data_IF_848283641750
#
_entry.id   IF_848283641750
#
_cell.length_a   1.000
_cell.length_b   1.000
_cell.length_c   1.000
_cell.angle_alpha   90.00
_cell.angle_beta   90.00
_cell.angle_gamma   90.00
#
_symmetry.space_group_name_H-M   'P 1'
#
loop_
_entity.id
_entity.type
_entity.pdbx_description
1 polymer ?
#
# COMPACT_ATOMS: atom_id res chain seq x y z
N UNK A 1 -4.52 -43.75 -61.51
CA UNK A 1 -3.95 -43.39 -60.78
C UNK A 1 -4.12 -42.05 -59.88
N UNK A 2 -3.81 -41.80 -59.15
CA UNK A 2 -4.14 -40.10 -58.57
C UNK A 2 -5.60 -39.55 -57.69
N UNK A 3 -5.88 -39.86 -56.41
CA UNK A 3 -6.67 -39.40 -55.79
C UNK A 3 -6.57 -37.72 -55.70
N UNK A 4 -7.07 -37.12 -56.14
CA UNK A 4 -7.46 -35.35 -55.84
C UNK A 4 -8.21 -35.44 -54.53
N UNK A 5 -7.71 -34.68 -53.44
CA UNK A 5 -7.92 -34.45 -52.27
C UNK A 5 -8.45 -32.82 -52.40
N UNK A 6 -9.72 -32.29 -51.99
CA UNK A 6 -10.79 -31.42 -51.97
C UNK A 6 -10.29 -30.96 -50.66
N UNK A 7 -9.76 -29.54 -50.58
CA UNK A 7 -9.61 -29.22 -49.21
C UNK A 7 -11.46 -28.65 -48.79
N UNK A 8 -11.65 -29.20 -47.29
CA UNK A 8 -12.40 -28.87 -46.77
C UNK A 8 -12.44 -27.29 -46.58
N UNK A 9 -13.63 -26.18 -47.11
CA UNK A 9 -13.85 -24.95 -46.64
C UNK A 9 -14.25 -25.12 -44.87
N UNK A 10 -13.52 -23.94 -44.56
CA UNK A 10 -13.84 -23.79 -42.97
C UNK A 10 -14.74 -22.83 -42.99
N UNK A 11 -15.71 -23.25 -42.01
CA UNK A 11 -17.08 -22.40 -41.88
C UNK A 11 -17.11 -20.88 -41.46
N UNK A 12 -17.83 -20.24 -41.49
CA UNK A 12 -18.01 -18.66 -41.41
C UNK A 12 -17.84 -18.48 -39.78
N UNK A 13 -17.91 -19.17 -39.15
CA UNK A 13 -17.91 -18.88 -37.59
C UNK A 13 -16.80 -18.61 -36.46
N UNK A 14 -15.37 -18.65 -37.16
CA UNK A 14 -14.43 -18.42 -36.67
C UNK A 14 -14.24 -16.76 -36.41
N UNK A 15 -14.83 -15.93 -37.26
CA UNK A 15 -14.28 -14.57 -37.63
C UNK A 15 -15.39 -13.91 -36.68
N UNK A 16 -16.77 -14.11 -36.16
CA UNK A 16 -17.29 -13.90 -35.47
C UNK A 16 -16.63 -13.42 -33.94
N UNK A 17 -16.38 -14.35 -33.20
CA UNK A 17 -15.59 -14.25 -31.93
C UNK A 17 -13.89 -13.61 -31.64
N UNK A 18 -13.23 -13.08 -32.99
CA UNK A 18 -12.21 -12.54 -32.73
C UNK A 18 -12.46 -10.83 -33.06
N UNK A 19 -13.79 -10.55 -33.53
CA UNK A 19 -14.35 -8.71 -33.28
C UNK A 19 -14.87 -8.72 -31.67
N UNK A 20 -15.12 -9.73 -30.81
CA UNK A 20 -15.90 -9.09 -29.87
C UNK A 20 -14.86 -8.79 -29.04
N UNK A 21 -13.52 -8.91 -29.09
CA UNK A 21 -12.47 -8.41 -28.51
C UNK A 21 -11.50 -7.17 -28.51
N UNK A 22 -11.85 -6.70 -29.41
CA UNK A 22 -11.25 -5.58 -30.38
C UNK A 22 -11.67 -4.07 -29.71
N UNK A 23 -13.22 -4.19 -29.09
CA UNK A 23 -13.76 -3.27 -28.67
C UNK A 23 -13.19 -3.34 -26.99
N UNK A 24 -12.01 -3.12 -26.54
CA UNK A 24 -10.76 -2.45 -26.08
C UNK A 24 -10.40 -1.24 -26.57
N UNK A 25 -11.26 0.02 -25.68
CA UNK A 25 -11.15 1.07 -26.11
C UNK A 25 -10.18 2.05 -27.20
N UNK A 26 -10.35 2.26 -28.08
CA UNK A 26 -9.44 2.72 -29.07
C UNK A 26 -9.50 4.20 -28.20
N UNK A 27 -9.17 4.76 -26.95
CA UNK A 27 -9.06 6.43 -26.79
C UNK A 27 -8.69 6.67 -27.51
N UNK A 28 -8.83 7.83 -28.13
CA UNK A 28 -8.63 9.06 -29.01
C UNK A 28 -7.02 8.92 -28.23
N UNK A 29 -6.33 9.41 -29.28
CA UNK A 29 -4.59 9.60 -29.01
C UNK A 29 -4.90 11.40 -28.68
N UNK A 30 -5.50 10.84 -27.24
CA UNK A 30 -4.86 12.62 -26.41
C UNK A 30 -3.89 12.58 -25.92
N UNK A 31 -3.51 13.65 -25.44
CA UNK A 31 -2.08 13.96 -25.36
C UNK A 31 -1.83 12.98 -24.29
N UNK A 32 -0.03 12.80 -23.99
CA UNK A 32 0.16 11.61 -23.22
C UNK A 32 -0.05 11.97 -21.93
N UNK A 33 -0.89 11.78 -20.60
CA UNK A 33 -0.84 12.24 -19.58
C UNK A 33 0.68 12.36 -19.16
N UNK A 34 0.23 13.61 -18.58
CA UNK A 34 1.48 14.93 -18.08
C UNK A 34 1.13 14.61 -16.44
N UNK A 35 -0.10 14.82 -16.11
CA UNK A 35 0.00 14.92 -14.50
C UNK A 35 0.24 13.70 -13.49
N UNK A 36 1.15 13.70 -12.26
CA UNK A 36 1.47 13.12 -11.47
C UNK A 36 1.25 13.40 -10.40
N UNK A 37 0.25 12.70 -9.18
CA UNK A 37 -0.62 12.90 -7.95
C UNK A 37 0.20 11.91 -7.07
N UNK A 38 0.40 12.46 -5.79
CA UNK A 38 -0.08 11.56 -4.61
C UNK A 38 -1.03 10.88 -4.26
N UNK A 39 -1.29 9.84 -4.14
CA UNK A 39 -2.35 9.20 -3.86
C UNK A 39 -2.91 9.61 -2.26
N UNK A 40 -4.41 9.89 -1.90
CA UNK A 40 -4.37 9.82 -0.91
C UNK A 40 -4.37 8.51 0.17
N UNK A 41 -4.14 8.44 1.82
CA UNK A 41 -3.61 7.61 2.86
C UNK A 41 -5.18 6.51 2.85
N UNK A 42 -4.69 5.59 3.29
CA UNK A 42 -6.08 4.58 3.31
C UNK A 42 -6.34 4.72 4.66
N UNK A 43 -7.94 4.42 4.07
CA UNK A 43 -8.77 4.90 5.88
C UNK A 43 -9.71 4.22 5.64
N UNK A 44 -11.07 4.06 6.24
CA UNK A 44 -12.48 3.78 6.36
C UNK A 44 -13.50 4.96 6.53
N UNK A 45 -12.39 6.26 6.55
CA UNK A 45 -13.34 7.84 6.38
C UNK A 45 -12.96 8.19 5.21
N UNK A 46 -12.06 7.72 4.52
CA UNK A 46 -11.67 8.46 2.81
C UNK A 46 -12.87 8.14 1.82
N UNK A 47 -13.05 8.81 0.91
CA UNK A 47 -14.02 8.99 0.31
C UNK A 47 -13.61 8.11 -0.98
N UNK A 48 -12.02 8.11 -1.56
CA UNK A 48 -11.57 7.52 -2.39
C UNK A 48 -11.81 5.86 -2.83
N UNK A 49 -12.04 5.45 -1.75
CA UNK A 49 -12.37 3.62 -1.65
C UNK A 49 -11.48 2.92 -3.13
N UNK A 50 -10.16 2.22 -2.70
CA UNK A 50 -10.01 2.16 -3.98
C UNK A 50 -9.80 0.54 -4.13
N UNK A 51 -10.17 0.02 -3.26
CA UNK A 51 -10.21 -0.95 -3.17
C UNK A 51 -11.77 -2.29 -3.34
N UNK A 52 -11.92 -3.09 -3.93
CA UNK A 52 -13.36 -3.90 -4.07
C UNK A 52 -13.36 -4.43 -2.80
N UNK A 53 -12.30 -4.98 -1.85
CA UNK A 53 -12.55 -5.33 -0.38
C UNK A 53 -12.74 -4.43 0.43
N UNK A 54 -13.53 -3.60 1.00
CA UNK A 54 -13.33 -2.74 2.28
C UNK A 54 -12.82 -2.94 3.28
N UNK A 55 -12.67 -3.96 3.63
CA UNK A 55 -11.68 -5.17 4.94
C UNK A 55 -10.30 -3.96 4.72
N UNK A 56 -9.80 -4.17 3.48
CA UNK A 56 -8.34 -3.25 3.05
C UNK A 56 -8.16 -1.73 3.59
N UNK A 57 -9.29 -1.37 4.10
CA UNK A 57 -9.64 0.04 4.61
C UNK A 57 -9.57 -0.07 6.00
N UNK A 58 -10.39 -1.10 6.38
CA UNK A 58 -10.82 -1.44 7.91
C UNK A 58 -9.91 0.16 9.02
N UNK A 59 -10.41 -0.38 10.02
CA UNK A 59 -9.58 -0.15 11.38
C UNK A 59 -9.00 -1.16 12.25
N UNK A 60 -7.42 -0.89 12.39
CA UNK A 60 -7.57 -2.14 13.61
C UNK A 60 -8.90 -2.94 14.03
N UNK A 61 -8.08 -3.76 14.65
CA UNK A 61 -9.66 -4.59 16.08
C UNK A 61 -9.62 -3.11 17.25
N UNK A 62 -10.55 -3.59 17.74
CA UNK A 62 -10.90 -3.07 18.97
C UNK A 62 -11.14 -3.74 20.29
N UNK A 63 -11.14 -3.69 20.79
CA UNK A 63 -12.04 -5.09 22.32
C UNK A 63 -12.55 -4.14 22.88
N UNK A 64 -13.72 -4.30 23.08
CA UNK A 64 -14.91 -3.32 23.71
C UNK A 64 -15.51 -4.69 24.67
N UNK A 65 -14.69 -3.61 26.01
CA UNK A 65 -14.96 -3.91 27.83
C UNK A 65 -16.86 -4.12 27.40
N UNK A 66 -17.42 -4.75 28.74
CA UNK A 66 -18.64 -4.99 28.81
C UNK A 66 -19.47 -3.46 29.07
N UNK A 67 -21.06 -3.07 28.22
CA UNK A 67 -21.46 -2.03 28.09
C UNK A 67 -20.85 -0.68 27.41
N UNK A 68 -19.69 -1.00 27.29
CA UNK A 68 -18.99 0.01 26.34
C UNK A 68 -18.38 0.26 24.78
N UNK A 69 -17.98 1.24 24.34
CA UNK A 69 -17.22 1.35 23.28
C UNK A 69 -15.79 1.47 23.87
N UNK A 70 -14.79 0.36 22.85
CA UNK A 70 -13.36 0.43 23.49
C UNK A 70 -13.07 -0.42 24.49
N UNK A 71 -12.13 -0.19 25.27
CA UNK A 71 -11.52 -0.28 26.74
C UNK A 71 -10.14 -0.87 26.46
N UNK A 72 -9.93 -1.64 25.48
CA UNK A 72 -8.81 -2.54 25.07
C UNK A 72 -7.92 -1.96 23.64
N UNK A 73 -7.36 -1.82 23.44
CA UNK A 73 -6.23 -0.92 22.30
C UNK A 73 -5.92 -1.92 21.39
N UNK A 74 -5.63 -1.69 20.23
CA UNK A 74 -5.03 -2.31 19.05
C UNK A 74 -3.65 -3.51 19.22
N UNK A 75 -2.96 -2.37 20.16
CA UNK A 75 -1.58 -2.68 20.12
C UNK A 75 -1.66 -3.84 21.33
N UNK A 76 -2.36 -3.53 22.10
CA UNK A 76 -2.88 -4.51 23.70
C UNK A 76 -3.43 -6.20 22.89
N UNK A 77 -4.43 -5.91 22.05
CA UNK A 77 -4.56 -7.46 21.14
C UNK A 77 -3.55 -7.74 20.45
N UNK A 78 -2.41 -7.37 20.08
CA UNK A 78 -1.75 -7.69 19.44
C UNK A 78 -0.11 -8.14 20.47
N UNK A 79 -0.37 -7.37 21.53
CA UNK A 79 0.68 -7.78 22.40
C UNK A 79 0.13 -8.96 23.31
N UNK A 80 -0.94 -9.76 23.17
CA UNK A 80 -1.58 -10.40 23.84
C UNK A 80 -1.68 -11.77 23.39
N UNK A 81 -0.94 -11.45 21.44
CA UNK A 81 -1.45 -12.98 20.80
C UNK A 81 -2.88 -12.84 20.15
N UNK A 82 -3.54 -12.56 20.69
CA UNK A 82 -5.30 -11.88 20.06
C UNK A 82 -5.23 -11.58 18.75
N UNK A 83 -4.38 -10.83 18.31
CA UNK A 83 -4.18 -10.52 16.70
C UNK A 83 -2.98 -10.65 16.24
N UNK A 84 -2.77 -11.42 15.02
CA UNK A 84 -1.39 -11.59 14.63
C UNK A 84 -0.49 -10.17 13.92
N UNK A 85 0.34 -10.56 13.17
CA UNK A 85 1.32 -9.29 12.89
C UNK A 85 0.66 -8.97 11.50
N UNK A 86 -0.32 -9.85 10.83
CA UNK A 86 -1.09 -9.41 9.80
C UNK A 86 -2.12 -8.79 9.68
N UNK A 87 -2.62 -8.44 11.38
CA UNK A 87 -3.68 -7.95 11.84
C UNK A 87 -5.37 -9.00 11.48
N UNK A 88 -4.83 -10.52 11.78
CA UNK A 88 -5.99 -11.20 11.64
C UNK A 88 -6.37 -11.71 13.33
N UNK A 89 -7.58 -11.45 13.55
CA UNK A 89 -8.10 -12.17 14.83
C UNK A 89 -7.88 -13.80 15.22
N UNK A 90 -7.79 -14.05 16.21
CA UNK A 90 -7.04 -15.19 16.15
C UNK A 90 -8.16 -15.82 17.81
N UNK A 91 -8.23 -15.02 18.40
CA UNK A 91 -9.22 -14.81 19.71
C UNK A 91 -9.87 -13.68 20.23
N UNK A 92 -10.53 -13.68 21.16
CA UNK A 92 -11.06 -13.13 22.06
C UNK A 92 -10.58 -12.61 23.65
N UNK A 93 -10.46 -11.51 23.77
CA UNK A 93 -9.59 -11.86 25.33
C UNK A 93 -10.98 -11.92 26.43
N UNK A 94 -10.20 -12.17 27.34
CA UNK A 94 -11.87 -12.99 28.21
C UNK A 94 -11.99 -11.55 28.83
N UNK A 95 -11.55 -10.65 28.67
CA UNK A 95 -12.20 -8.90 29.50
C UNK A 95 -13.23 -8.41 28.37
N UNK A 96 -13.31 -9.04 27.39
CA UNK A 96 -14.29 -8.05 26.53
C UNK A 96 -15.23 -8.73 26.22
N UNK A 97 -16.15 -8.18 25.81
CA UNK A 97 -17.46 -9.07 25.05
C UNK A 97 -17.79 -8.92 23.55
N UNK A 98 -16.72 -8.33 22.85
CA UNK A 98 -16.55 -8.43 21.53
C UNK A 98 -15.27 -7.38 21.35
N UNK A 99 -14.91 -7.93 20.24
CA UNK A 99 -13.80 -7.35 19.38
C UNK A 99 -14.28 -6.85 17.81
N UNK A 100 -14.25 -5.73 17.22
CA UNK A 100 -15.13 -4.72 16.46
C UNK A 100 -13.75 -3.88 15.57
N UNK A 101 -14.21 -3.69 14.52
CA UNK A 101 -13.67 -3.16 13.41
C UNK A 101 -15.25 -2.18 12.57
N UNK A 102 -14.01 -0.73 11.86
CA UNK A 102 -14.81 -0.31 11.41
C UNK A 102 -14.77 0.59 9.71
N UNK A 103 -15.63 0.33 8.62
CA UNK A 103 -15.65 0.51 7.29
C UNK A 103 -16.28 1.99 7.08
N UNK A 104 -16.32 2.12 6.32
CA UNK A 104 -17.37 3.29 5.55
C UNK A 104 -17.62 4.67 6.82
N UNK A 105 -16.90 5.06 8.08
CA UNK A 105 -17.08 6.07 8.60
C UNK A 105 -17.47 7.56 8.37
N UNK A 106 -17.94 7.81 8.77
CA UNK A 106 -18.57 9.47 8.43
C UNK A 106 -18.79 10.26 6.53
N UNK A 107 -19.28 9.17 6.30
CA UNK A 107 -18.93 9.55 4.61
C UNK A 107 -20.21 10.34 4.34
N UNK A 108 -19.61 11.09 3.74
CA UNK A 108 -20.84 12.34 3.34
C UNK A 108 -21.71 11.41 2.42
N UNK A 109 -23.13 12.50 2.72
CA UNK A 109 -24.39 11.67 2.55
C UNK A 109 -24.22 11.83 0.38
N UNK A 110 -23.28 12.90 -0.17
CA UNK A 110 -23.26 12.93 -1.32
C UNK A 110 -22.46 11.91 -2.04
N UNK A 111 -21.73 10.97 -1.48
CA UNK A 111 -20.92 9.90 -1.76
C UNK A 111 -21.96 8.39 -2.09
N UNK A 112 -22.97 9.17 -2.99
CA UNK A 112 -24.18 7.91 -3.24
C UNK A 112 -23.80 6.83 -4.27
N UNK A 113 -22.27 6.77 -4.74
CA UNK A 113 -21.77 5.87 -5.45
C UNK A 113 -21.35 4.64 -4.27
N UNK A 114 -21.69 5.03 -2.98
CA UNK A 114 -21.28 4.34 -1.87
C UNK A 114 -22.69 3.33 -1.02
N UNK A 115 -23.52 3.94 -1.66
CA UNK A 115 -24.76 3.28 -1.51
C UNK A 115 -25.14 1.99 -2.16
N UNK A 116 -25.31 0.96 -1.44
CA UNK A 116 -26.10 -0.22 -1.66
C UNK A 116 -26.07 -1.15 -1.18
N UNK A 117 -26.24 -2.62 -1.57
CA UNK A 117 -25.68 -3.63 -0.82
C UNK A 117 -24.23 -4.46 -0.85
N UNK A 118 -24.02 -4.69 0.45
CA UNK A 118 -23.09 -5.50 0.33
C UNK A 118 -22.72 -6.97 1.35
N UNK A 119 -22.03 -7.40 0.89
CA UNK A 119 -21.69 -8.71 1.01
C UNK A 119 -20.30 -9.51 1.97
N UNK A 120 -20.48 -9.71 3.16
CA UNK A 120 -19.31 -9.99 3.54
C UNK A 120 -19.64 -11.55 3.98
N UNK A 121 -18.15 -11.81 3.47
CA UNK A 121 -17.89 -13.67 3.46
C UNK A 121 -16.59 -13.60 4.58
N UNK A 122 -16.37 -14.61 4.75
CA UNK A 122 -15.36 -15.25 5.81
C UNK A 122 -15.23 -16.86 5.74
N UNK A 123 -14.09 -17.17 5.97
CA UNK A 123 -13.63 -18.69 6.69
C UNK A 123 -13.54 -19.35 8.17
N UNK A 124 -13.44 -20.26 8.59
CA UNK A 124 -13.64 -20.16 10.09
C UNK A 124 -14.38 -20.51 10.81
N UNK A 125 -14.47 -20.18 12.50
CA UNK A 125 -16.05 -20.42 13.06
C UNK A 125 -15.87 -19.41 13.98
N UNK A 126 -17.11 -18.36 13.96
CA UNK A 126 -17.23 -17.60 14.97
C UNK A 126 -18.46 -16.68 14.18
N UNK A 127 -19.12 -15.83 15.29
CA UNK A 127 -19.63 -15.03 15.22
C UNK A 127 -20.02 -13.62 15.14
N UNK A 128 -19.52 -13.05 13.41
CA UNK A 128 -19.71 -11.58 12.72
C UNK A 128 -20.97 -11.31 13.33
N UNK A 129 -21.12 -10.11 13.28
CA UNK A 129 -22.50 -9.25 13.46
C UNK A 129 -22.21 -7.94 12.45
N UNK A 130 -22.85 -7.46 11.81
CA UNK A 130 -23.36 -5.99 11.36
C UNK A 130 -23.74 -5.31 11.62
N UNK A 131 -23.13 -3.83 12.31
CA UNK A 131 -24.38 -2.97 13.38
C UNK A 131 -23.48 -1.42 12.20
N UNK A 132 -23.95 -0.38 13.38
CA UNK A 132 -23.43 1.03 13.06
C UNK A 132 -24.74 1.39 11.75
N UNK A 133 -23.97 1.31 10.69
CA UNK A 133 -25.12 2.05 9.36
C UNK A 133 -25.15 0.97 8.38
N UNK A 134 -24.93 -0.12 8.82
CA UNK A 134 -24.73 -1.93 8.25
C UNK A 134 -26.30 -1.99 8.30
N UNK A 135 -27.29 -2.41 7.51
CA UNK A 135 -28.46 -2.92 7.60
C UNK A 135 -28.72 -4.39 7.09
N UNK A 136 -28.37 -5.34 8.19
CA UNK A 136 -28.27 -6.84 7.95
C UNK A 136 -29.84 -7.16 7.01
N UNK A 137 -29.53 -8.01 6.26
CA UNK A 137 -30.73 -8.43 5.18
C UNK A 137 -30.81 -10.03 5.38
N UNK A 138 -29.79 -10.26 5.09
CA UNK A 138 -29.84 -11.69 5.02
C UNK A 138 -28.56 -12.67 5.68
N UNK A 139 -28.33 -13.58 6.35
CA UNK A 139 -27.28 -14.58 6.74
C UNK A 139 -27.29 -15.67 5.81
N UNK A 140 -25.95 -16.48 5.55
CA UNK A 140 -26.01 -17.45 5.76
C UNK A 140 -24.76 -18.19 6.35
N UNK A 141 -24.66 -19.37 6.54
CA UNK A 141 -23.25 -19.81 6.72
C UNK A 141 -21.93 -19.20 6.12
N UNK A 142 -20.88 -18.13 6.63
CA UNK A 142 -20.12 -17.52 5.75
C UNK A 142 -20.09 -16.38 5.47
N UNK A 143 -21.05 -16.18 5.34
CA UNK A 143 -21.88 -14.82 4.43
C UNK A 143 -23.14 -14.20 5.47
N UNK A 144 -22.37 -12.64 5.03
CA UNK A 144 -23.60 -11.50 5.79
C UNK A 144 -24.13 -11.14 4.70
N UNK A 145 -25.49 -10.40 4.05
CA UNK A 145 -25.59 -9.20 3.44
C UNK A 145 -26.05 -8.08 4.22
N UNK A 146 -25.73 -6.76 3.62
CA UNK A 146 -26.21 -5.95 4.42
C UNK A 146 -26.88 -4.81 3.56
N UNK A 147 -27.19 -4.11 3.38
CA UNK A 147 -27.83 -2.63 3.15
C UNK A 147 -27.11 -1.30 3.82
N UNK A 148 -26.11 -0.32 2.88
CA UNK A 148 -25.72 0.66 3.43
C UNK A 148 -26.12 2.39 2.49
N UNK A 149 -26.02 2.88 3.55
CA UNK A 149 -26.12 4.54 2.94
C UNK A 149 -24.99 5.63 3.71
N UNK A 150 -24.48 6.28 3.00
CA UNK A 150 -23.65 7.34 3.46
C UNK A 150 -24.48 8.00 4.48
N UNK A 151 -23.81 8.65 5.53
CA UNK A 151 -23.88 10.01 6.43
C UNK A 151 -23.31 9.17 7.61
N UNK A 152 -23.70 10.27 8.56
CA UNK A 152 -22.82 10.17 10.31
C UNK A 152 -22.73 8.75 10.73
N UNK A 153 -21.25 8.24 10.97
CA UNK A 153 -21.19 7.12 12.07
C UNK A 153 -20.38 6.29 11.00
N UNK A 154 -20.56 5.07 11.38
CA UNK A 154 -19.41 3.66 10.67
C UNK A 154 -20.70 2.50 10.47
N UNK A 155 -20.29 1.65 9.18
CA UNK A 155 -20.01 0.07 9.56
C UNK A 155 -19.44 -0.20 10.36
N UNK A 156 -20.07 -1.10 11.62
CA UNK A 156 -19.15 -1.63 12.48
C UNK A 156 -19.28 -3.21 12.14
N UNK A 157 -17.99 -3.91 12.08
CA UNK A 157 -17.59 -5.39 12.18
C UNK A 157 -17.54 -5.95 13.59
N UNK A 158 -18.58 -6.41 14.13
CA UNK A 158 -18.16 -6.79 15.28
C UNK A 158 -18.47 -8.61 15.45
N UNK A 159 -16.96 -9.36 16.04
CA UNK A 159 -16.62 -10.33 16.78
C UNK A 159 -17.33 -10.55 17.80
N UNK A 160 -18.29 -11.13 18.19
CA UNK A 160 -18.78 -12.44 19.50
C UNK A 160 -18.45 -13.38 20.05
N UNK A 161 -17.57 -13.99 19.14
CA UNK A 161 -17.60 -15.08 19.02
C UNK A 161 -16.14 -15.57 18.05
N UNK A 162 -15.36 -16.37 18.41
CA UNK A 162 -14.22 -17.18 17.61
C UNK A 162 -13.58 -18.39 18.37
N UNK A 163 -13.75 -19.63 17.56
CA UNK A 163 -12.93 -20.80 17.63
C UNK A 163 -11.63 -20.86 17.73
N UNK A 164 -10.63 -21.10 18.61
CA UNK A 164 -8.96 -20.53 18.47
C UNK A 164 -8.85 -21.75 17.67
N UNK A 165 -9.60 -22.92 17.45
CA UNK A 165 -8.80 -23.90 16.56
C UNK A 165 -9.44 -24.02 15.12
N UNK A 166 -10.16 -23.02 14.57
CA UNK A 166 -10.92 -22.91 13.61
C UNK A 166 -11.04 -21.04 13.24
N UNK A 167 -10.04 -19.98 13.57
CA UNK A 167 -10.49 -18.71 13.97
C UNK A 167 -10.79 -18.34 12.60
N UNK A 168 -11.12 -17.47 12.64
CA UNK A 168 -11.90 -16.42 11.76
C UNK A 168 -10.84 -15.78 10.64
N UNK A 169 -11.24 -15.69 9.25
CA UNK A 169 -10.33 -15.61 8.06
C UNK A 169 -10.92 -14.96 6.85
N UNK A 170 -10.08 -15.09 5.79
CA UNK A 170 -10.65 -14.80 4.66
C UNK A 170 -11.90 -13.40 4.57
N UNK A 171 -11.91 -12.65 5.88
CA UNK A 171 -13.35 -11.76 6.21
C UNK A 171 -13.02 -10.72 5.08
N UNK A 172 -13.51 -10.59 3.80
CA UNK A 172 -14.05 -9.76 3.06
C UNK A 172 -15.38 -8.87 3.33
N UNK A 173 -15.32 -8.05 2.94
CA UNK A 173 -16.87 -6.93 2.41
C UNK A 173 -16.90 -6.30 1.07
N UNK A 174 -17.21 -7.01 -0.05
CA UNK A 174 -17.58 -6.32 -0.94
C UNK A 174 -19.09 -6.18 -1.47
N UNK A 175 -18.94 -5.02 -2.16
CA UNK A 175 -20.28 -4.52 -3.14
C UNK A 175 -20.92 -5.76 -3.97
N UNK A 176 -22.35 -6.04 -3.82
CA UNK A 176 -22.68 -6.95 -4.55
C UNK A 176 -22.41 -7.49 -6.16
N UNK A 177 -22.88 -6.04 -6.34
CA UNK A 177 -22.66 -5.55 -8.22
C UNK A 177 -21.32 -5.92 -7.85
N UNK A 178 -20.65 -5.40 -7.25
CA UNK A 178 -18.85 -5.83 -7.66
C UNK A 178 -18.33 -7.16 -7.53
N UNK A 179 -18.98 -8.38 -6.94
CA UNK A 179 -18.74 -9.82 -6.96
C UNK A 179 -17.79 -10.41 -8.29
N UNK A 180 -18.54 -10.12 -9.38
CA UNK A 180 -18.40 -10.73 -10.41
C UNK A 180 -16.51 -10.29 -10.91
N UNK A 181 -16.29 -9.06 -10.16
CA UNK A 181 -15.31 -8.57 -9.92
C UNK A 181 -13.81 -8.74 -9.31
N UNK A 182 -14.33 -9.23 -8.56
CA UNK A 182 -13.49 -9.57 -6.91
C UNK A 182 -13.00 -11.06 -7.68
N UNK A 183 -14.31 -11.94 -7.78
CA UNK A 183 -14.47 -13.38 -8.59
C UNK A 183 -13.48 -13.68 -9.93
N UNK A 184 -12.89 -12.47 -10.41
CA UNK A 184 -12.38 -12.39 -11.72
C UNK A 184 -10.45 -11.93 -11.14
N UNK A 185 -10.43 -11.46 -9.95
CA UNK A 185 -9.27 -11.15 -8.95
C UNK A 185 -9.00 -9.89 -9.28
N UNK A 186 -9.63 -9.55 -9.40
CA UNK A 186 -9.74 -7.60 -9.77
C UNK A 186 -9.47 -7.30 -8.40
N UNK A 187 -8.78 -6.28 -8.16
CA UNK A 187 -8.51 -5.89 -6.86
C UNK A 187 -8.78 -4.45 -6.28
N UNK A 188 -8.55 -3.55 -7.36
CA UNK A 188 -9.10 -2.20 -7.50
C UNK A 188 -10.19 -1.95 -8.00
N UNK A 189 -11.32 -0.42 -7.15
CA UNK A 189 -12.92 -0.72 -7.48
C UNK A 189 -12.76 0.37 -9.23
N UNK A 190 -13.49 -0.03 -10.09
CA UNK A 190 -12.89 0.23 -11.02
C UNK A 190 -14.25 1.56 -11.57
N UNK A 191 -14.85 2.38 -10.66
CA UNK A 191 -15.30 3.47 -10.27
C UNK A 191 -14.06 4.84 -9.99
N UNK A 192 -13.01 4.24 -9.02
CA UNK A 192 -12.06 4.72 -8.89
C UNK A 192 -10.73 4.66 -9.82
N UNK A 193 -10.66 3.91 -10.51
CA UNK A 193 -10.04 3.42 -11.24
C UNK A 193 -10.03 4.05 -12.67
N UNK A 194 -11.00 4.48 -13.09
CA UNK A 194 -11.49 5.47 -14.07
C UNK A 194 -11.09 6.97 -14.11
N UNK A 195 -11.23 7.01 -12.48
CA UNK A 195 -10.79 8.80 -11.61
C UNK A 195 -8.99 8.11 -11.90
N UNK A 196 -8.46 7.58 -11.39
CA UNK A 196 -6.90 7.15 -11.60
C UNK A 196 -6.17 7.44 -13.21
N UNK A 197 -6.99 6.29 -14.31
CA UNK A 197 -6.52 5.90 -15.28
C UNK A 197 -5.86 7.14 -16.43
N UNK A 198 -5.77 8.64 -15.67
CA UNK A 198 -5.48 9.44 -16.86
C UNK A 198 -4.11 10.26 -15.71
N UNK A 199 -3.26 9.35 -14.75
CA UNK A 199 -2.50 9.81 -14.26
C UNK A 199 -0.95 9.20 -15.07
N UNK A 200 -0.41 9.82 -15.22
CA UNK A 200 1.65 9.17 -15.68
C UNK A 200 1.92 8.73 -14.58
N UNK A 201 2.22 9.11 -13.41
CA UNK A 201 3.18 9.14 -12.19
C UNK A 201 2.23 9.11 -11.37
N UNK A 202 1.71 8.28 -10.37
CA UNK A 202 1.60 7.71 -8.85
C UNK A 202 2.51 7.57 -7.77
N UNK A 203 2.60 8.96 -7.08
CA UNK A 203 3.05 8.98 -5.70
C UNK A 203 2.42 7.88 -4.47
N UNK A 204 3.18 6.96 -4.04
CA UNK A 204 2.49 6.42 -3.21
C UNK A 204 3.38 6.87 -1.45
N UNK A 205 3.45 7.77 -1.31
CA UNK A 205 4.13 8.08 0.16
C UNK A 205 2.68 7.92 0.98
N UNK A 206 1.81 8.34 1.03
CA UNK A 206 0.47 8.08 1.99
C UNK A 206 0.28 6.59 1.86
N UNK A 207 0.08 5.93 0.49
CA UNK A 207 -0.14 4.87 0.65
C UNK A 207 0.57 3.65 1.38
N UNK A 208 2.12 3.84 1.71
CA UNK A 208 2.91 3.49 1.77
C UNK A 208 3.33 3.62 3.58
N UNK A 209 2.46 4.37 4.04
CA UNK A 209 2.68 4.98 5.16
C UNK A 209 4.18 4.84 5.67
N UNK A 210 4.62 5.97 4.58
CA UNK A 210 6.40 6.74 5.10
C UNK A 210 6.46 7.52 6.08
N UNK A 211 5.78 8.17 6.42
CA UNK A 211 6.10 9.42 8.16
C UNK A 211 6.04 8.58 8.93
N UNK A 212 7.27 8.26 9.35
CA UNK A 212 7.76 7.32 11.11
C UNK A 212 7.17 6.02 10.68
N UNK A 213 7.02 5.46 9.81
CA UNK A 213 7.50 4.33 9.02
C UNK A 213 8.36 3.17 10.07
N UNK A 214 8.22 2.33 10.84
CA UNK A 214 9.11 1.45 11.33
C UNK A 214 9.92 0.48 10.53
N UNK A 215 9.30 0.13 9.54
CA UNK A 215 10.01 -1.32 8.80
C UNK A 215 11.24 -1.35 8.41
N UNK A 216 12.32 -1.58 8.71
CA UNK A 216 13.56 -2.05 8.85
C UNK A 216 13.88 -3.21 7.70
N UNK A 217 13.60 -4.05 8.21
CA UNK A 217 13.78 -5.36 7.14
C UNK A 217 13.14 -5.82 6.21
N UNK A 218 13.16 -6.78 5.01
CA UNK A 218 12.64 -6.60 4.03
C UNK A 218 11.19 -7.69 4.27
N UNK A 219 11.38 -8.51 5.39
CA UNK A 219 10.47 -9.41 6.39
C UNK A 219 9.30 -9.09 6.86
N UNK A 220 9.58 -7.33 7.45
CA UNK A 220 8.55 -6.48 8.03
C UNK A 220 7.85 -5.75 7.51
N UNK A 221 7.78 -5.68 5.69
CA UNK A 221 6.86 -5.23 4.94
C UNK A 221 5.39 -5.58 5.00
N UNK A 222 4.72 -4.87 4.87
CA UNK A 222 2.95 -5.12 4.78
C UNK A 222 2.92 -6.14 3.07
N UNK A 223 1.62 -6.81 3.45
CA UNK A 223 1.97 -8.05 2.30
C UNK A 223 0.26 -8.36 1.85
N UNK A 224 -0.03 -8.42 1.18
CA UNK A 224 -1.48 -9.04 0.51
C UNK A 224 -2.11 -10.10 0.91
N UNK A 225 -1.85 -10.60 2.29
CA UNK A 225 -2.59 -11.36 2.80
C UNK A 225 -2.89 -10.85 4.16
N UNK A 226 -2.49 -9.45 4.54
CA UNK A 226 -2.57 -8.75 5.65
C UNK A 226 -4.44 -8.43 5.45
N UNK A 227 -5.33 -8.44 6.85
CA UNK A 227 -6.11 -7.97 6.87
C UNK A 227 -6.50 -6.70 6.53
N UNK A 228 -5.75 -5.99 6.71
CA UNK A 228 -5.83 -4.50 6.51
C UNK A 228 -4.75 -3.91 5.88
N UNK A 229 -4.76 -2.76 4.75
CA UNK A 229 -3.60 -2.07 4.69
C UNK A 229 -3.41 -0.26 4.87
N UNK A 230 -4.05 -0.10 6.39
CA UNK A 230 -3.75 1.13 6.89
C UNK A 230 -2.52 1.34 7.23
N UNK A 231 -1.70 0.52 7.58
CA UNK A 231 -0.74 0.59 8.05
C UNK A 231 0.47 0.37 6.95
N UNK A 232 0.34 0.29 5.92
CA UNK A 232 0.89 0.17 4.57
C UNK A 232 0.59 -0.81 3.76
N UNK A 233 0.30 0.14 2.21
CA UNK A 233 -0.27 -0.48 0.96
C UNK A 233 0.95 -1.87 0.47
N UNK A 234 0.96 -3.15 0.25
CA UNK A 234 2.09 -3.87 0.01
C UNK A 234 2.47 -3.40 -1.73
N UNK A 235 4.47 -3.60 -1.49
CA UNK A 235 4.64 -3.33 -2.84
C UNK A 235 4.08 -3.89 -4.29
N UNK A 236 4.22 -5.09 -3.72
CA UNK A 236 2.95 -6.02 -4.51
C UNK A 236 1.59 -5.28 -5.99
N UNK A 237 0.81 -4.36 -4.95
CA UNK A 237 -0.44 -4.29 -5.16
C UNK A 237 0.16 -2.37 -5.38
N UNK A 238 1.00 -1.79 -4.95
CA UNK A 238 1.73 -0.52 -5.69
C UNK A 238 2.04 -0.99 -7.49
N UNK A 239 2.87 -1.83 -7.42
CA UNK A 239 3.39 -2.43 -8.45
C UNK A 239 2.05 -3.02 -9.50
N UNK A 240 1.26 -3.53 -9.21
CA UNK A 240 -0.37 -4.17 -9.98
C UNK A 240 -0.87 -2.65 -10.25
N UNK A 241 -1.03 -1.93 -9.77
CA UNK A 241 -1.78 -0.27 -9.89
C UNK A 241 -1.19 0.11 -11.35
N UNK A 242 -0.01 0.34 -11.11
CA UNK A 242 1.12 1.00 -12.03
C UNK A 242 1.15 0.60 -13.10
N UNK A 243 1.00 -0.92 -13.07
CA UNK A 243 1.19 -1.70 -14.31
C UNK A 243 -1.06 -2.12 -15.31
N UNK A 244 -1.76 -1.91 -13.97
CA UNK A 244 -2.94 -1.53 -14.74
C UNK A 244 -3.58 -0.60 -15.38
N UNK A 245 -3.16 1.00 -15.05
CA UNK A 245 -3.36 2.14 -15.16
C UNK A 245 -2.21 2.19 -16.25
N UNK A 246 -1.08 1.56 -16.44
CA UNK A 246 0.04 2.30 -17.11
C UNK A 246 0.80 3.69 -16.65
N UNK A 247 1.06 3.82 -15.47
CA UNK A 247 1.49 5.19 -14.88
C UNK A 247 2.68 4.88 -14.00
N UNK A 248 4.13 5.93 -13.79
CA UNK A 248 5.04 5.36 -13.29
C UNK A 248 5.10 5.35 -11.69
N UNK A 249 5.34 4.41 -10.60
CA UNK A 249 5.32 4.30 -9.53
C UNK A 249 6.24 5.15 -9.18
N UNK A 250 5.90 6.44 -8.04
CA UNK A 250 6.64 7.20 -7.29
C UNK A 250 6.75 6.53 -6.31
N UNK A 251 7.83 5.76 -5.25
CA UNK A 251 8.01 4.97 -4.11
C UNK A 251 9.11 6.10 -3.10
N UNK A 252 8.60 5.90 -2.00
CA UNK A 252 9.07 6.38 -0.93
C UNK A 252 9.66 5.24 0.67
N UNK A 253 10.79 5.16 0.46
CA UNK A 253 11.06 4.37 1.44
C UNK A 253 11.48 4.54 2.84
N UNK A 254 11.37 3.43 3.76
CA UNK A 254 11.19 3.93 5.04
C UNK A 254 12.58 4.50 5.50
N UNK A 255 12.31 5.54 6.44
CA UNK A 255 13.93 6.40 6.58
C UNK A 255 14.94 5.56 7.56
N UNK A 256 14.17 3.96 8.55
CA UNK A 256 14.66 3.17 8.83
C UNK A 256 14.95 2.02 7.93
N UNK A 257 14.72 2.00 6.73
CA UNK A 257 15.17 0.87 5.32
C UNK A 257 16.82 0.55 5.41
N UNK A 258 16.98 -0.24 6.24
CA UNK A 258 18.58 -1.44 5.74
C UNK A 258 18.23 -1.97 4.47
N UNK A 259 19.45 -1.79 4.07
CA UNK A 259 20.34 -2.44 2.41
C UNK A 259 19.14 -4.00 2.21
N UNK A 260 18.78 -4.68 3.27
CA UNK A 260 18.21 -5.77 2.58
C UNK A 260 16.37 -5.31 2.22
N UNK A 261 15.96 -4.52 3.16
CA UNK A 261 14.53 -3.72 2.44
C UNK A 261 14.55 -3.22 1.48
N UNK A 262 15.63 -2.06 1.21
CA UNK A 262 15.95 -1.78 -0.13
C UNK A 262 15.92 -2.16 -1.58
N UNK A 263 17.05 -3.49 -1.44
CA UNK A 263 17.36 -4.39 -2.40
C UNK A 263 16.28 -5.74 -2.66
N UNK A 264 15.24 -5.60 -1.81
CA UNK A 264 14.28 -6.83 -1.60
C UNK A 264 12.98 -5.82 -2.41
N UNK A 265 12.84 -4.37 -2.18
CA UNK A 265 11.78 -3.54 -2.90
C UNK A 265 12.09 -3.47 -3.93
N UNK A 266 13.38 -3.16 -4.57
CA UNK A 266 13.85 -2.69 -5.83
C UNK A 266 13.90 -3.73 -6.72
N UNK A 267 14.19 -5.27 -6.41
CA UNK A 267 14.22 -6.40 -6.73
C UNK A 267 12.42 -6.69 -7.48
N UNK A 268 11.61 -6.26 -6.02
CA UNK A 268 10.05 -6.68 -6.52
C UNK A 268 9.67 -5.82 -7.55
N UNK A 269 10.10 -4.76 -7.70
CA UNK A 269 9.75 -3.42 -8.63
C UNK A 269 10.55 -4.13 -10.56
N UNK A 270 11.87 -4.46 -10.08
CA UNK A 270 12.31 -4.55 -11.08
C UNK A 270 11.40 -6.13 -12.27
N UNK A 271 11.36 -6.69 -11.11
CA UNK A 271 10.40 -8.37 -12.03
C UNK A 271 8.84 -8.24 -12.10
N UNK A 272 7.98 -6.98 -11.31
CA UNK A 272 6.72 -7.06 -10.87
C UNK A 272 6.21 -5.82 -12.02
N UNK A 273 6.93 -4.98 -12.19
CA UNK A 273 6.27 -3.38 -13.37
C UNK A 273 6.61 -3.91 -14.61
N UNK A 274 5.48 -3.32 -15.63
CA UNK A 274 5.76 -2.97 -16.78
C UNK A 274 7.19 -2.99 -17.44
N UNK A 275 8.09 -3.20 -18.39
CA UNK A 275 8.98 -2.89 -18.74
C UNK A 275 8.98 -1.66 -19.31
N UNK A 276 7.80 -1.25 -19.91
CA UNK A 276 8.06 0.46 -20.33
C UNK A 276 7.60 1.29 -19.57
N UNK A 277 7.31 0.88 -17.97
CA UNK A 277 6.99 1.76 -16.55
C UNK A 277 9.00 2.19 -16.03
N UNK A 278 8.69 3.07 -15.74
CA UNK A 278 9.56 3.67 -14.59
C UNK A 278 9.68 3.57 -12.93
N UNK A 279 10.00 3.39 -12.00
CA UNK A 279 10.22 3.03 -11.23
C UNK A 279 10.93 4.27 -10.39
N UNK A 280 10.34 5.73 -9.65
CA UNK A 280 10.90 6.89 -9.07
C UNK A 280 11.15 6.45 -7.92
N UNK A 281 12.46 6.12 -7.53
CA UNK A 281 12.94 5.74 -6.13
C UNK A 281 13.35 6.66 -5.22
N UNK A 282 12.47 7.14 -4.45
CA UNK A 282 13.25 8.37 -3.15
C UNK A 282 13.06 7.17 -1.87
N UNK A 283 14.06 8.17 -1.27
CA UNK A 283 14.84 7.48 0.34
C UNK A 283 14.10 8.04 1.45
N UNK A 284 13.02 8.22 2.89
CA UNK A 284 12.24 8.72 3.36
C UNK A 284 11.28 9.86 2.96
N UNK A 285 10.66 10.65 3.53
CA UNK A 285 9.98 11.92 3.23
C UNK A 285 10.18 13.09 4.42
N UNK A 286 10.53 14.06 3.89
CA UNK A 286 10.78 15.64 4.32
C UNK A 286 11.68 15.51 5.42
N UNK A 287 12.83 15.08 4.86
CA UNK A 287 13.74 15.19 6.34
C UNK A 287 14.45 16.73 6.19
N UNK A 288 13.66 17.61 6.33
CA UNK A 288 13.78 18.73 6.49
C UNK A 288 13.05 19.34 7.46
N UNK A 289 12.38 18.68 7.54
CA UNK A 289 11.04 19.10 8.67
C UNK A 289 10.73 18.20 9.82
N UNK A 290 11.34 19.19 11.00
CA UNK A 290 11.32 18.46 12.16
C UNK A 290 10.18 18.43 12.87
N UNK A 291 8.69 18.52 12.54
CA UNK A 291 7.92 17.94 12.67
C UNK A 291 7.84 16.64 12.54
N UNK A 292 8.29 15.46 11.78
CA UNK A 292 8.56 14.96 11.82
C UNK A 292 9.55 13.85 12.58
N UNK A 293 9.73 12.66 13.03
CA UNK A 293 10.64 11.75 13.47
C UNK A 293 11.84 11.16 12.65
N UNK A 294 11.41 11.51 11.34
CA UNK A 294 12.43 11.02 10.79
C UNK A 294 13.68 11.81 10.64
N UNK A 295 13.39 13.65 10.17
CA UNK A 295 14.20 14.40 10.60
C UNK A 295 15.14 14.37 11.65
N UNK A 296 14.56 14.25 12.77
CA UNK A 296 15.22 14.32 14.31
C UNK A 296 16.17 13.13 14.45
N UNK A 297 15.44 11.71 13.79
CA UNK A 297 16.20 10.44 13.40
C UNK A 297 17.56 10.97 12.60
N UNK A 298 17.71 11.40 11.62
CA UNK A 298 18.80 11.80 10.69
C UNK A 298 19.67 12.89 11.53
N UNK A 299 19.35 14.05 12.22
CA UNK A 299 20.28 14.81 13.11
C UNK A 299 20.73 13.85 13.93
N UNK A 300 20.34 12.87 14.47
CA UNK A 300 20.85 12.11 15.29
C UNK A 300 21.62 11.02 14.55
N UNK A 301 21.52 10.86 13.81
CA UNK A 301 22.69 9.91 13.09
C UNK A 301 23.85 10.55 12.25
N UNK A 302 23.37 12.06 12.01
CA UNK A 302 24.69 12.71 11.82
C UNK A 302 25.52 12.93 12.99
N UNK A 303 25.00 13.27 14.06
CA UNK A 303 25.64 13.73 15.77
C UNK A 303 26.49 12.35 15.79
N UNK A 304 25.80 11.51 15.54
CA UNK A 304 26.63 9.81 16.05
C UNK A 304 27.94 9.59 14.95
N UNK A 305 27.94 10.00 13.70
CA UNK A 305 28.45 9.55 12.66
C UNK A 305 29.63 10.54 12.68
N UNK A 306 29.59 11.89 13.15
CA UNK A 306 30.60 12.91 12.78
C UNK A 306 30.87 13.66 14.40
N UNK A 307 30.15 13.65 15.16
CA UNK A 307 30.85 13.83 16.50
C UNK A 307 30.58 15.45 16.56
N UNK A 308 31.69 15.76 17.31
CA UNK A 308 32.17 17.86 16.92
C UNK A 308 32.11 18.08 15.13
N UNK A 309 32.43 17.25 14.08
CA UNK A 309 32.29 17.83 13.13
C UNK A 309 30.99 18.10 12.60
N UNK A 310 29.73 17.54 13.18
CA UNK A 310 28.67 17.38 12.71
C UNK A 310 28.31 19.02 12.82
N UNK A 311 28.17 19.81 11.64
CA UNK A 311 27.77 21.82 11.05
C UNK A 311 26.03 21.18 11.46
N UNK A 312 25.56 22.33 11.53
CA UNK A 312 24.15 23.11 11.90
C UNK A 312 23.40 22.13 10.37
N UNK A 313 23.88 22.05 9.60
CA UNK A 313 23.45 21.30 8.16
C UNK A 313 23.49 19.63 8.03
N UNK A 314 24.30 19.33 9.58
CA UNK A 314 24.53 18.47 9.18
C UNK A 314 23.27 16.68 8.55
N UNK A 315 22.17 16.61 9.45
CA UNK A 315 21.51 15.99 8.81
C UNK A 315 21.09 15.98 7.79
N UNK A 316 21.25 17.00 7.07
CA UNK A 316 20.68 16.81 5.04
C UNK A 316 21.69 16.27 4.74
N UNK A 317 23.18 16.20 5.02
CA UNK A 317 24.41 15.89 4.78
C UNK A 317 24.45 14.38 4.82
N UNK A 318 23.75 13.95 6.23
CA UNK A 318 23.73 12.70 6.53
C UNK A 318 22.41 12.03 5.10
N UNK A 319 21.62 12.30 5.22
CA UNK A 319 20.30 12.53 4.37
C UNK A 319 20.29 12.06 3.05
N UNK A 320 21.63 12.95 2.52
CA UNK A 320 22.57 12.93 1.02
C UNK A 320 23.18 12.13 0.85
N UNK A 321 24.01 11.63 2.22
CA UNK A 321 24.67 10.32 1.86
C UNK A 321 23.96 9.04 1.74
N UNK A 322 22.59 8.74 2.58
CA UNK A 322 21.62 7.86 2.77
C UNK A 322 21.03 7.62 1.66
N UNK A 323 20.65 8.71 1.06
CA UNK A 323 19.94 8.94 -0.25
C UNK A 323 20.40 8.09 -1.62
N UNK A 324 22.25 8.57 -1.49
CA UNK A 324 23.01 8.24 -2.29
C UNK A 324 23.14 6.64 -2.25
N UNK A 325 23.36 6.39 -1.21
CA UNK A 325 23.59 4.57 -0.78
C UNK A 325 22.30 4.08 -1.17
N UNK A 326 21.22 4.75 -0.92
CA UNK A 326 20.24 3.80 -1.20
C UNK A 326 19.86 3.75 -2.73
N UNK A 327 19.75 4.78 -3.53
CA UNK A 327 20.29 4.84 -5.10
C UNK A 327 21.03 4.26 -6.00
N UNK A 328 22.11 3.63 -4.61
CA UNK A 328 23.13 2.64 -5.65
C UNK A 328 22.68 1.45 -5.58
N UNK A 329 21.73 1.17 -4.25
CA UNK A 329 21.69 0.07 -4.39
C UNK A 329 20.07 -0.72 -5.16
N UNK A 330 19.58 0.17 -5.70
CA UNK A 330 18.53 0.69 -6.79
C UNK A 330 18.98 -0.16 -8.15
N UNK A 331 20.38 1.16 -8.24
CA UNK A 331 20.89 0.71 -9.47
C UNK A 331 21.75 -0.41 -10.00
N UNK A 332 22.69 -1.04 -8.80
CA UNK A 332 23.13 -2.12 -8.64
C UNK A 332 21.75 -3.31 -8.94
N UNK A 333 20.81 -3.29 -8.56
CA UNK A 333 19.79 -4.37 -8.36
C UNK A 333 19.06 -4.27 -9.96
N UNK A 334 18.62 -3.06 -10.40
CA UNK A 334 18.32 -2.97 -11.70
C UNK A 334 19.72 -3.38 -13.00
N UNK A 335 20.55 -3.29 -12.69
CA UNK A 335 22.12 -3.68 -13.37
C UNK A 335 21.68 -2.44 -14.60
N UNK A 336 21.60 -3.33 -15.97
CA UNK A 336 21.54 -2.47 -16.99
C UNK A 336 20.12 -1.74 -17.69
N UNK A 337 19.24 -2.37 -16.83
CA UNK A 337 17.57 -1.50 -16.76
C UNK A 337 17.77 -0.43 -16.19
N UNK A 338 18.68 0.13 -15.41
CA UNK A 338 18.56 1.17 -14.72
C UNK A 338 18.72 2.58 -15.26
N UNK A 339 19.06 2.69 -16.61
CA UNK A 339 18.78 3.71 -16.95
C UNK A 339 17.76 3.97 -17.76
N UNK A 340 17.05 3.35 -17.91
CA UNK A 340 15.82 3.12 -18.69
C UNK A 340 14.96 3.38 -17.66
N UNK A 341 14.64 2.26 -16.72
CA UNK A 341 13.56 1.80 -15.82
C UNK A 341 13.82 2.41 -14.06
N UNK A 342 14.96 3.60 -13.83
CA UNK A 342 15.23 3.58 -12.46
C UNK A 342 14.91 5.29 -13.18
N UNK A 343 14.29 5.90 -12.25
CA UNK A 343 14.51 7.71 -11.74
C UNK A 343 14.81 7.31 -9.91
N UNK A 344 15.96 8.22 -10.06
CA UNK A 344 16.57 8.68 -8.41
C UNK A 344 16.13 9.78 -7.74
N UNK A 345 15.58 9.78 -7.01
CA UNK A 345 14.48 11.05 -6.21
C UNK A 345 15.39 11.35 -5.24
N UNK A 346 15.36 12.68 -4.91
CA UNK A 346 15.82 13.35 -3.89
C UNK A 346 14.93 14.03 -3.56
N UNK A 347 14.41 14.32 -2.47
CA UNK A 347 13.06 15.18 -1.70
C UNK A 347 13.87 16.70 -1.70
N UNK A 348 13.27 17.93 -1.83
CA UNK A 348 14.04 19.08 -1.65
C UNK A 348 12.86 19.97 -1.02
N UNK A 349 13.01 21.12 -0.07
CA UNK A 349 12.24 22.02 0.41
C UNK A 349 12.40 23.14 -0.41
N UNK A 350 11.17 23.61 -0.83
CA UNK A 350 10.69 24.83 -1.79
C UNK A 350 11.06 25.95 -1.42
N UNK A 351 10.69 26.20 0.19
CA UNK A 351 10.24 27.26 0.99
C UNK A 351 11.93 27.22 2.08
N UNK A 352 13.19 26.51 1.95
CA UNK A 352 14.18 26.86 2.19
C UNK A 352 15.00 26.93 1.36
N UNK A 353 15.33 28.05 0.48
CA UNK A 353 16.49 27.63 -0.91
C UNK A 353 17.85 27.73 -0.04
N UNK A 354 18.59 26.93 -0.34
CA UNK A 354 19.94 26.21 0.10
C UNK A 354 19.97 25.17 0.62
N UNK A 355 19.02 24.54 1.33
CA UNK A 355 19.12 23.22 2.06
C UNK A 355 19.46 22.42 1.10
N UNK A 356 18.86 22.46 -0.48
CA UNK A 356 18.87 21.12 -0.90
C UNK A 356 20.75 21.34 -1.16
N UNK A 357 21.52 22.12 -0.87
CA UNK A 357 23.01 22.06 -1.12
C UNK A 357 23.49 21.35 0.03
N UNK A 358 23.23 20.88 0.96
CA UNK A 358 23.51 20.80 2.27
C UNK A 358 23.31 19.00 1.34
N UNK A 359 22.53 18.52 1.28
CA UNK A 359 22.03 16.63 0.54
C UNK A 359 22.80 16.76 -0.17
N UNK A 360 22.91 17.14 -1.68
CA UNK A 360 23.59 17.61 -3.14
C UNK A 360 24.95 17.13 -3.12
N UNK A 361 25.85 17.81 -2.12
CA UNK A 361 27.05 18.19 -2.03
C UNK A 361 27.49 17.57 -1.26
N UNK A 362 27.16 17.30 0.51
CA UNK A 362 27.53 16.60 1.55
C UNK A 362 28.78 16.47 1.79
N UNK A 363 29.32 17.57 1.80
CA UNK A 363 31.10 17.82 2.15
C UNK A 363 31.41 16.89 3.37
N UNK A 364 30.91 16.12 4.49
CA UNK A 364 31.18 16.06 5.52
C UNK A 364 31.34 14.41 4.98
N UNK A 365 30.13 13.77 4.20
CA UNK A 365 30.36 12.53 3.78
C UNK A 365 31.27 12.43 2.51
N UNK A 366 31.32 13.55 1.71
CA UNK A 366 32.59 12.99 0.81
C UNK A 366 34.14 13.61 1.32
N UNK A 367 34.30 14.25 2.07
CA UNK A 367 35.14 14.06 3.04
C UNK A 367 35.61 12.18 3.28
N UNK A 368 34.42 11.75 4.24
CA UNK A 368 34.94 10.65 4.75
C UNK A 368 35.01 9.23 3.78
N UNK A 369 34.61 9.60 2.47
CA UNK A 369 34.97 8.59 1.49
C UNK A 369 36.18 8.98 1.16
N UNK A 370 36.79 9.83 1.21
CA UNK A 370 38.05 10.42 0.72
C UNK A 370 38.94 10.03 1.83
N UNK A 371 38.70 10.07 3.28
CA UNK A 371 39.90 9.42 4.54
C UNK A 371 40.25 7.97 4.51
N UNK A 372 41.46 7.97 5.05
CA UNK A 372 41.44 6.46 5.64
C UNK A 372 40.77 5.72 6.00
N UNK A 373 39.81 4.69 4.73
CA UNK A 373 38.95 3.36 5.31
C UNK A 373 39.90 2.92 6.72
N UNK A 374 38.55 3.46 7.90
CA UNK A 374 39.01 2.62 9.01
C UNK A 374 39.10 1.12 8.79
N UNK A 375 40.10 0.54 9.08
CA UNK A 375 39.94 -1.42 9.03
C UNK A 375 38.76 -1.77 9.67
N UNK A 376 38.52 -2.81 8.77
CA UNK A 376 36.70 -3.10 9.27
C UNK A 376 36.65 -3.47 10.89
N UNK A 377 35.38 -2.56 11.14
CA UNK A 377 34.16 -3.22 11.91
C UNK A 377 33.48 -2.15 12.10
N UNK A 378 32.43 -2.24 11.10
CA UNK A 378 31.24 -1.55 11.73
C UNK A 378 30.24 -2.66 10.43
N UNK A 379 29.32 -3.63 11.02
CA UNK A 379 28.02 -3.60 10.49
C UNK A 379 27.15 -1.82 10.91
N UNK A 380 26.94 -1.40 10.50
CA UNK A 380 25.27 -0.61 10.80
C UNK A 380 24.18 -1.16 11.54
N UNK A 381 24.25 -1.54 12.30
CA UNK A 381 22.89 -2.03 13.04
C UNK A 381 22.07 -1.00 13.24
#
# INVERSE_FOLDING_TARGET
MSRAVRPLGLRPLALALMLVLLSALSRPAGAAPVLGMNLAGISDWSTEQPFLDLMKTSRPWIGHLPGRWGGVEAETLQAEDHVDAGGHLLSLPEAVDRVGTLILTDQPEAAISLAGRYVLRHAGSGRIAVGGRGREVSRARGEIRFDYVPGPGAVEIDVTGIDPADPLRDITVVREDRLPHAAAGALFNPDWLARVSGLRLLRFMDWMETNGAEARRWSERPREGDQRWTEGVPAEVLARLSNEIGADPWVTLPHLAEDDYVRGFARLMRDTLDPRLRVHAEWSNELWNFGFEQARWAEAQARALWGDAATEDAWMQFAGLRAAQVADLWAETFGAQAGTRLVRVIGVQTDWPGLETAALEAPLAVARARGPRPRASMPMR
#
